data_IF_209845969156
#
_entry.id   IF_209845969156
#
_cell.length_a   1.000
_cell.length_b   1.000
_cell.length_c   1.000
_cell.angle_alpha   90.00
_cell.angle_beta   90.00
_cell.angle_gamma   90.00
#
_symmetry.space_group_name_H-M   'P 1'
#
loop_
_entity.id
_entity.type
_entity.pdbx_description
1 polymer ?
#
# COMPACT_ATOMS: atom_id res chain seq x y z
N UNK A 1 -2.25 28.20 12.52
CA UNK A 1 -2.53 27.67 11.91
C UNK A 1 -2.14 27.26 11.85
N UNK A 2 -2.20 26.98 11.55
CA UNK A 2 -2.56 25.82 11.47
C UNK A 2 -1.95 25.78 10.93
N UNK A 3 -1.45 25.74 10.05
CA UNK A 3 -1.46 25.25 9.12
C UNK A 3 -0.88 24.67 9.24
N UNK A 4 -0.54 24.50 9.68
CA UNK A 4 1.29 23.83 9.49
C UNK A 4 0.48 22.76 9.02
N UNK A 5 -0.18 22.12 9.50
CA UNK A 5 -0.25 20.93 9.16
C UNK A 5 -0.44 21.06 8.02
N UNK A 6 -0.54 22.12 7.55
CA UNK A 6 -0.97 21.92 6.19
C UNK A 6 0.02 21.13 5.69
N UNK A 7 0.87 20.98 5.77
CA UNK A 7 1.82 20.56 4.83
C UNK A 7 1.24 19.01 4.29
N UNK A 8 1.05 18.77 5.43
CA UNK A 8 0.62 17.58 5.12
C UNK A 8 -0.96 17.75 3.84
N UNK A 9 -1.51 19.20 4.25
CA UNK A 9 -2.32 19.49 3.65
C UNK A 9 -2.37 19.71 2.30
N UNK A 10 -1.46 19.81 1.68
CA UNK A 10 -1.53 19.57 0.59
C UNK A 10 -2.40 19.18 -0.47
N UNK A 11 -3.35 19.59 -0.79
CA UNK A 11 -4.83 18.63 -1.59
C UNK A 11 -4.11 17.51 -2.56
N UNK A 12 -2.62 17.87 -3.23
CA UNK A 12 -2.04 16.96 -3.91
C UNK A 12 -1.65 16.06 -3.19
N UNK A 13 -0.80 16.49 -2.43
CA UNK A 13 -0.10 15.01 -1.28
C UNK A 13 -1.13 14.41 -0.48
N UNK A 14 -2.97 15.21 -0.48
CA UNK A 14 -3.86 13.97 0.02
C UNK A 14 -4.03 13.24 -0.84
N UNK A 15 -4.30 13.79 -1.95
CA UNK A 15 -4.67 12.43 -3.03
C UNK A 15 -3.76 11.30 -3.36
N UNK A 16 -2.72 11.78 -3.56
CA UNK A 16 -1.74 10.81 -3.53
C UNK A 16 -1.68 9.21 -2.22
N UNK A 17 -2.26 10.22 -1.04
CA UNK A 17 -1.98 9.09 0.24
C UNK A 17 -3.06 8.60 0.40
N UNK A 18 -4.27 9.14 -0.39
CA UNK A 18 -5.39 8.18 -0.45
C UNK A 18 -5.26 7.18 -0.98
N UNK A 19 -4.99 7.27 -2.32
CA UNK A 19 -4.81 6.11 -3.35
C UNK A 19 -3.58 5.45 -2.24
N UNK A 20 -2.99 5.78 -2.20
CA UNK A 20 -1.49 4.93 -1.34
C UNK A 20 -2.25 4.21 -0.45
N UNK A 21 -3.21 4.52 0.29
CA UNK A 21 -4.22 4.23 1.57
C UNK A 21 -4.89 3.35 0.69
N UNK A 22 -5.58 3.34 -0.39
CA UNK A 22 -6.15 2.36 -0.48
C UNK A 22 -5.25 0.91 -0.99
N UNK A 23 -4.28 0.99 -1.48
CA UNK A 23 -3.61 0.05 -1.94
C UNK A 23 -2.98 -0.67 -1.04
N UNK A 24 -2.75 0.09 0.69
CA UNK A 24 -2.46 -0.65 1.60
C UNK A 24 -3.14 -1.53 2.19
N UNK A 25 -4.75 -1.00 2.43
CA UNK A 25 -5.53 -1.80 2.95
C UNK A 25 -5.85 -2.85 2.08
N UNK A 26 -5.67 -2.61 0.68
CA UNK A 26 -6.27 -4.16 -0.29
C UNK A 26 -5.35 -4.84 0.10
N UNK A 27 -3.69 -4.59 0.55
CA UNK A 27 -2.65 -5.52 0.18
C UNK A 27 -3.00 -5.91 1.56
N UNK A 28 -3.18 -5.46 2.68
CA UNK A 28 -2.99 -6.12 4.22
C UNK A 28 -4.59 -6.78 3.95
N UNK A 29 -5.74 -6.83 3.17
CA UNK A 29 -6.97 -7.72 3.12
C UNK A 29 -6.06 -9.13 2.60
N UNK A 30 -5.68 -8.96 1.34
CA UNK A 30 -5.22 -10.09 0.68
C UNK A 30 -3.75 -10.84 1.62
N UNK A 31 -3.18 -10.36 2.44
CA UNK A 31 -2.28 -10.95 2.70
C UNK A 31 -3.11 -12.00 4.01
N UNK A 32 -3.79 -11.25 4.65
CA UNK A 32 -4.58 -11.67 5.85
C UNK A 32 -5.03 -13.07 5.14
N UNK A 33 -6.01 -13.04 3.76
CA UNK A 33 -6.74 -13.78 3.46
C UNK A 33 -5.54 -15.12 3.25
N UNK A 34 -4.89 -14.67 2.58
CA UNK A 34 -3.88 -15.93 2.00
C UNK A 34 -3.31 -17.00 3.38
N UNK A 35 -2.68 -15.75 4.25
CA UNK A 35 -2.78 -16.60 5.42
C UNK A 35 -3.68 -17.73 5.94
N UNK A 36 -4.92 -16.91 5.58
CA UNK A 36 -5.77 -18.62 6.29
C UNK A 36 -6.13 -19.38 4.69
N UNK A 37 -6.45 -19.12 4.00
CA UNK A 37 -6.51 -19.55 2.53
C UNK A 37 -5.32 -19.73 2.08
N UNK A 38 -3.64 -20.11 1.81
CA UNK A 38 -2.90 -20.06 0.65
C UNK A 38 -2.93 -20.43 -0.43
N UNK A 39 -4.10 -21.45 -0.55
CA UNK A 39 -4.14 -22.22 -1.66
C UNK A 39 -5.57 -20.88 -2.91
N UNK A 40 -5.71 -19.93 -2.22
CA UNK A 40 -6.70 -19.11 -2.59
C UNK A 40 -6.08 -18.28 -3.98
N UNK A 41 -6.26 -18.74 -5.35
CA UNK A 41 -5.23 -18.16 -6.28
C UNK A 41 -5.70 -17.00 -6.39
N UNK A 42 -7.16 -16.50 -6.56
CA UNK A 42 -7.51 -15.00 -6.78
C UNK A 42 -7.01 -13.91 -5.92
N UNK A 43 -6.87 -14.68 -4.43
CA UNK A 43 -5.86 -13.36 -3.61
C UNK A 43 -5.04 -13.23 -3.82
N UNK A 44 -4.08 -14.39 -4.10
CA UNK A 44 -2.43 -14.67 -4.67
C UNK A 44 -2.62 -13.46 -5.67
N UNK A 45 -3.47 -13.42 -6.48
CA UNK A 45 -3.40 -12.78 -8.03
C UNK A 45 -3.62 -11.05 -7.31
N UNK A 46 -4.39 -11.07 -6.44
CA UNK A 46 -4.76 -9.59 -6.00
C UNK A 46 -3.74 -9.02 -5.46
N UNK A 47 -2.60 -9.84 -4.08
CA UNK A 47 -1.67 -9.57 -4.09
C UNK A 47 -0.43 -9.09 -4.64
N UNK A 48 -0.44 -10.04 -5.79
CA UNK A 48 0.78 -9.63 -6.82
C UNK A 48 0.47 -8.36 -7.65
N UNK A 49 -1.04 -8.12 -7.89
CA UNK A 49 -1.55 -6.87 -8.68
C UNK A 49 -0.94 -5.59 -7.72
N UNK A 50 -0.99 -5.42 -6.37
CA UNK A 50 -1.28 -4.65 -5.67
C UNK A 50 0.52 -4.67 -5.44
N UNK A 51 1.31 -5.57 -5.42
CA UNK A 51 2.98 -5.60 -5.21
C UNK A 51 3.04 -4.79 -6.45
N UNK A 52 2.74 -5.43 -8.04
CA UNK A 52 2.81 -4.63 -9.27
C UNK A 52 2.69 -3.09 -9.11
N UNK A 53 1.65 -2.65 -8.19
CA UNK A 53 1.32 -0.75 -8.46
C UNK A 53 2.57 -0.61 -7.14
N UNK A 54 2.93 -0.93 -5.97
CA UNK A 54 3.90 -0.35 -5.13
C UNK A 54 5.21 -0.25 -5.87
N UNK A 55 5.53 -1.15 -6.97
CA UNK A 55 7.09 -0.99 -7.82
C UNK A 55 6.90 -0.47 -9.03
N UNK A 56 5.86 0.29 -9.09
CA UNK A 56 5.84 0.46 -10.28
C UNK A 56 6.13 2.47 -9.94
N UNK A 57 6.21 2.77 -11.51
CA UNK A 57 6.82 4.62 -11.70
C UNK A 57 6.08 5.04 -11.10
N UNK A 58 4.31 4.72 -11.02
CA UNK A 58 3.30 5.86 -10.59
C UNK A 58 3.41 5.62 -9.36
N UNK A 59 3.41 4.73 -8.62
CA UNK A 59 3.64 4.64 -7.10
C UNK A 59 4.80 5.70 -6.74
N UNK A 60 5.70 5.46 -7.52
CA UNK A 60 7.26 6.26 -6.93
C UNK A 60 7.21 7.77 -7.16
N UNK A 61 5.97 8.35 -8.33
CA UNK A 61 5.27 9.34 -8.14
C UNK A 61 4.83 10.16 -7.47
N UNK A 62 4.27 9.40 -6.79
CA UNK A 62 3.17 9.55 -5.48
C UNK A 62 3.61 9.91 -4.08
N UNK A 63 4.77 8.89 -4.36
CA UNK A 63 5.12 9.25 -2.55
C UNK A 63 6.85 8.53 -2.71
N UNK A 64 7.99 9.49 -1.73
CA UNK A 64 9.20 8.80 -1.99
C UNK A 64 9.28 7.36 -1.36
N UNK A 65 8.15 6.59 -0.19
CA UNK A 65 8.30 5.93 0.22
C UNK A 65 8.87 4.71 -0.42
N UNK A 66 10.00 3.87 -0.26
CA UNK A 66 10.22 2.93 -1.21
C UNK A 66 9.32 1.41 -1.14
N UNK A 67 9.26 1.01 -2.57
CA UNK A 67 7.73 0.39 -2.31
C UNK A 67 8.34 -1.38 -2.20
N UNK A 68 9.51 -1.31 -1.81
CA UNK A 68 9.61 -2.71 -1.68
C UNK A 68 9.86 -2.56 -0.15
N UNK A 69 10.59 -1.49 0.71
CA UNK A 69 10.36 -1.40 1.87
C UNK A 69 8.80 -1.58 2.28
N UNK A 70 8.26 -1.06 1.91
CA UNK A 70 6.54 -0.65 2.26
C UNK A 70 5.78 -2.27 2.15
N UNK A 71 6.37 -3.34 0.94
CA UNK A 71 5.82 -4.32 1.09
C UNK A 71 6.25 -5.42 1.99
N UNK A 72 7.60 -4.95 2.41
CA UNK A 72 7.81 -5.74 3.55
C UNK A 72 7.55 -5.55 4.53
N UNK A 73 7.40 -4.48 4.76
CA UNK A 73 6.71 -3.88 6.20
C UNK A 73 5.41 -5.09 6.41
N UNK A 74 4.71 -4.35 5.21
CA UNK A 74 3.41 -4.98 5.30
C UNK A 74 2.86 -6.55 5.98
N UNK A 75 3.82 -7.27 4.95
CA UNK A 75 4.32 -8.60 5.08
C UNK A 75 4.40 -9.27 6.56
N UNK A 76 5.30 -8.46 6.94
CA UNK A 76 5.86 -8.63 8.16
C UNK A 76 4.95 -8.53 9.21
N UNK A 77 3.92 -7.21 9.45
CA UNK A 77 2.76 -7.37 9.92
C UNK A 77 1.64 -8.39 10.18
N UNK A 78 1.78 -8.91 9.32
CA UNK A 78 0.57 -10.31 8.94
C UNK A 78 1.14 -11.24 9.56
N UNK A 79 2.66 -11.71 9.50
CA UNK A 79 3.48 -12.87 10.43
C UNK A 79 3.37 -12.35 11.49
N UNK A 80 3.32 -11.48 12.04
CA UNK A 80 2.47 -11.63 13.56
C UNK A 80 0.94 -11.99 13.90
#
# INVERSE_FOLDING_TARGET
MTGTKNLAEDPYERLANAINLQAVTDYRAALKRIKWKPEDRETIDEAMRVESFFRSGWYSQLTTVDGEYLIRRLQDEVKE
#
